data_IF_364090379253
#
_entry.id   IF_364090379253
#
_cell.length_a   1.000
_cell.length_b   1.000
_cell.length_c   1.000
_cell.angle_alpha   90.00
_cell.angle_beta   90.00
_cell.angle_gamma   90.00
#
_symmetry.space_group_name_H-M   'P 1'
#
loop_
_entity.id
_entity.type
_entity.pdbx_description
1 polymer ?
#
# COMPACT_ATOMS: atom_id res chain seq x y z
N UNK A 1 -28.79 13.62 0.98
CA UNK A 1 -28.76 12.49 0.09
C UNK A 1 -27.42 12.26 0.17
N UNK A 2 -26.61 10.95 0.50
CA UNK A 2 -25.30 10.45 0.67
C UNK A 2 -24.62 10.85 -0.55
N UNK A 3 -23.90 11.56 -0.63
CA UNK A 3 -22.98 11.55 -1.89
C UNK A 3 -21.94 10.32 -2.56
N UNK A 4 -21.89 9.52 -1.66
CA UNK A 4 -20.77 8.46 -1.77
C UNK A 4 -21.87 6.92 -1.34
N UNK A 5 -22.86 7.01 -1.39
CA UNK A 5 -23.61 6.03 -0.85
C UNK A 5 -23.23 4.64 -1.99
N UNK A 6 -22.82 3.55 -0.96
CA UNK A 6 -22.54 2.36 -2.00
C UNK A 6 -20.64 2.03 -2.26
N UNK A 7 -20.15 3.22 -2.64
CA UNK A 7 -18.87 3.66 -3.58
C UNK A 7 -17.89 2.99 -2.49
N UNK A 8 -17.16 2.08 -3.02
CA UNK A 8 -15.83 0.91 -2.30
C UNK A 8 -14.61 2.06 -2.77
N UNK A 9 -13.69 2.46 -1.46
CA UNK A 9 -12.93 3.58 -1.54
C UNK A 9 -12.00 2.53 -0.95
N UNK A 10 -10.88 1.52 -1.78
CA UNK A 10 -9.40 1.39 -1.36
C UNK A 10 -8.31 2.38 -0.91
N UNK A 11 -8.06 2.31 0.51
CA UNK A 11 -7.08 3.59 0.94
C UNK A 11 -5.76 2.60 0.97
N UNK A 12 -4.64 3.03 0.50
CA UNK A 12 -3.05 2.39 0.75
C UNK A 12 -2.38 3.78 1.32
N UNK A 13 -2.07 3.44 2.51
CA UNK A 13 -0.95 4.43 3.01
C UNK A 13 0.13 3.79 3.63
N UNK A 14 1.45 4.35 4.03
CA UNK A 14 2.49 3.58 4.93
C UNK A 14 2.25 3.76 6.60
N UNK A 15 1.31 5.05 6.72
CA UNK A 15 0.84 5.78 8.27
C UNK A 15 -0.92 5.82 8.51
N UNK A 16 -1.21 5.06 9.32
CA UNK A 16 -2.73 4.99 9.39
C UNK A 16 -2.94 5.52 10.87
N UNK A 17 -3.45 6.84 11.60
CA UNK A 17 -3.47 6.61 13.11
C UNK A 17 -4.94 5.83 13.11
N UNK A 18 -5.19 5.02 14.77
CA UNK A 18 -4.26 5.69 16.02
C UNK A 18 -2.69 4.36 15.38
N UNK A 19 -3.10 3.83 14.88
CA UNK A 19 -1.54 2.49 14.61
C UNK A 19 -0.57 3.64 14.70
N UNK A 20 -0.15 4.25 14.23
CA UNK A 20 1.03 5.08 14.23
C UNK A 20 1.22 6.54 14.67
N UNK A 21 2.37 7.42 15.34
CA UNK A 21 2.44 8.26 15.69
C UNK A 21 1.79 9.40 14.47
N UNK A 22 1.32 10.32 15.10
CA UNK A 22 0.49 11.85 14.19
C UNK A 22 1.32 12.19 12.92
N UNK A 23 1.13 12.09 11.87
CA UNK A 23 1.88 12.95 11.23
C UNK A 23 0.89 13.12 10.25
N UNK A 24 0.89 14.37 9.07
CA UNK A 24 0.26 14.68 8.23
C UNK A 24 -0.55 13.25 7.10
N UNK A 25 0.45 12.51 6.83
CA UNK A 25 -0.19 11.52 6.19
C UNK A 25 -0.89 10.88 6.37
N UNK A 26 -0.56 10.25 8.24
CA UNK A 26 -1.22 9.45 9.32
C UNK A 26 -2.34 9.85 9.52
N UNK A 27 -3.02 11.34 9.93
CA UNK A 27 -4.03 12.13 9.90
C UNK A 27 -4.75 12.11 8.49
N UNK A 28 -4.35 12.19 7.82
CA UNK A 28 -4.88 12.93 6.41
C UNK A 28 -5.62 11.29 5.93
N UNK A 29 -4.98 10.22 6.01
CA UNK A 29 -5.62 8.93 5.60
C UNK A 29 -6.77 8.38 6.36
N UNK A 30 -6.54 8.80 7.71
CA UNK A 30 -7.70 8.09 8.37
C UNK A 30 -9.00 9.39 8.21
N UNK A 31 -8.20 10.77 8.15
CA UNK A 31 -9.82 11.61 8.16
C UNK A 31 -10.01 11.64 6.81
N UNK A 32 -10.34 11.10 5.76
CA UNK A 32 -10.89 11.39 4.34
C UNK A 32 -11.42 10.12 4.73
N UNK A 33 -10.70 8.53 4.95
CA UNK A 33 -11.66 7.54 4.86
C UNK A 33 -12.74 7.63 5.71
N UNK A 34 -12.96 7.88 7.23
CA UNK A 34 -14.06 8.89 7.83
C UNK A 34 -14.85 9.63 7.81
N UNK A 35 -14.42 10.51 6.89
CA UNK A 35 -15.47 11.56 5.86
C UNK A 35 -16.27 10.53 5.00
N UNK A 36 -15.28 9.83 4.15
CA UNK A 36 -16.24 8.94 3.01
C UNK A 36 -17.47 8.15 3.82
N UNK A 37 -16.77 7.64 5.23
CA UNK A 37 -17.89 6.60 5.56
C UNK A 37 -18.91 7.05 6.46
N UNK A 38 -18.88 8.49 6.53
CA UNK A 38 -20.20 9.42 6.92
C UNK A 38 -20.93 9.84 5.88
N UNK A 39 -19.96 9.81 4.68
CA UNK A 39 -21.25 10.37 3.29
C UNK A 39 -21.72 8.65 2.64
N UNK A 40 -21.72 7.83 3.34
CA UNK A 40 -22.24 6.75 3.02
C UNK A 40 -21.21 5.58 2.03
N UNK A 41 -19.49 6.20 1.80
CA UNK A 41 -19.25 5.11 1.45
C UNK A 41 -18.59 4.12 2.05
N UNK A 42 -18.00 2.87 1.60
CA UNK A 42 -17.36 2.00 2.18
C UNK A 42 -15.58 1.96 2.27
N UNK A 43 -14.69 2.48 3.08
CA UNK A 43 -13.47 2.22 3.02
C UNK A 43 -12.74 0.85 3.27
N UNK A 44 -11.71 0.46 3.05
CA UNK A 44 -11.22 -0.54 3.11
C UNK A 44 -10.01 -0.26 3.06
N UNK A 45 -8.68 0.04 4.30
CA UNK A 45 -7.02 0.65 4.44
C UNK A 45 -6.63 -0.38 4.77
N UNK A 46 -5.29 0.05 3.84
CA UNK A 46 -3.99 -0.82 4.17
C UNK A 46 -2.80 -0.36 4.30
N UNK A 47 -2.02 -0.92 5.41
CA UNK A 47 -0.55 -0.05 5.38
C UNK A 47 0.53 -1.19 6.68
N UNK A 48 1.45 -1.28 6.04
CA UNK A 48 2.43 -2.14 6.46
C UNK A 48 1.85 -2.50 8.09
N UNK A 49 2.64 -3.17 8.46
CA UNK A 49 2.57 -4.26 10.17
C UNK A 49 3.59 -3.70 10.73
N UNK A 50 3.99 -2.18 10.88
CA UNK A 50 5.69 -2.13 11.20
C UNK A 50 5.64 -2.87 12.72
N UNK A 51 6.85 -2.93 13.31
CA UNK A 51 7.07 -4.50 14.99
C UNK A 51 6.65 -2.94 15.82
N UNK A 52 6.73 -1.53 15.61
CA UNK A 52 6.38 -0.60 16.64
C UNK A 52 4.58 -0.70 16.94
N UNK A 53 4.11 -1.21 16.07
CA UNK A 53 2.56 -1.41 16.19
C UNK A 53 1.82 -2.65 17.25
N UNK A 54 1.54 -2.34 18.49
CA UNK A 54 0.86 -3.00 19.74
C UNK A 54 -0.45 -3.68 19.06
N UNK A 55 -0.22 -5.53 19.14
CA UNK A 55 -1.01 -5.40 18.13
C UNK A 55 -2.38 -6.10 19.21
N UNK A 56 -1.89 -6.19 20.46
CA UNK A 56 -2.87 -6.37 21.51
C UNK A 56 -3.34 -5.39 21.92
N UNK A 57 -2.45 -4.33 22.40
CA UNK A 57 -3.49 -2.69 22.20
C UNK A 57 -4.62 -2.38 21.42
N UNK A 58 -4.05 -2.52 19.85
CA UNK A 58 -5.08 -2.45 19.14
C UNK A 58 -5.74 -3.48 18.08
N UNK A 59 -5.96 -4.79 19.21
CA UNK A 59 -6.65 -6.06 18.64
C UNK A 59 -6.68 -6.49 17.56
N UNK A 60 -5.17 -6.30 16.83
CA UNK A 60 -4.79 -6.93 15.28
C UNK A 60 -4.81 -8.50 15.54
N UNK A 61 -5.33 -9.25 14.95
CA UNK A 61 -5.65 -10.73 14.73
C UNK A 61 -5.58 -10.97 13.30
N UNK A 62 -4.55 -12.22 13.12
CA UNK A 62 -4.50 -12.62 11.48
C UNK A 62 -5.81 -13.11 10.72
N UNK A 63 -5.93 -13.01 9.65
CA UNK A 63 -6.81 -13.00 8.93
C UNK A 63 -6.30 -14.70 8.15
N UNK A 64 -6.46 -16.06 8.94
CA UNK A 64 -5.65 -17.06 7.88
C UNK A 64 -6.03 -17.20 6.50
N UNK A 65 -7.29 -17.50 6.15
CA UNK A 65 -7.04 -16.95 5.22
C UNK A 65 -6.97 -16.39 3.82
N UNK A 66 -6.63 -15.23 4.14
CA UNK A 66 -6.11 -14.13 3.19
C UNK A 66 -4.37 -14.39 3.62
N UNK A 67 -3.74 -14.79 4.14
CA UNK A 67 -2.24 -14.94 4.96
C UNK A 67 -2.19 -16.55 4.03
N UNK A 68 -0.34 -16.67 4.11
CA UNK A 68 -0.15 -17.65 3.70
C UNK A 68 0.57 -18.26 2.59
N UNK A 69 0.31 -17.20 1.76
CA UNK A 69 0.98 -16.93 0.12
C UNK A 69 2.14 -16.40 0.20
N UNK A 70 3.06 -16.79 -0.56
CA UNK A 70 4.31 -17.27 -0.72
C UNK A 70 4.41 -15.85 -1.94
N UNK A 71 5.30 -14.57 -1.78
CA UNK A 71 5.99 -13.48 -2.73
C UNK A 71 6.93 -13.65 -3.25
N UNK A 72 6.96 -13.72 -4.27
CA UNK A 72 8.44 -13.46 -4.95
C UNK A 72 8.86 -12.29 -5.20
N UNK A 73 9.81 -11.67 -4.21
CA UNK A 73 10.66 -10.84 -4.64
C UNK A 73 11.70 -10.96 -4.34
N UNK A 74 12.42 -10.56 -5.70
CA UNK A 74 13.74 -10.36 -6.27
C UNK A 74 14.50 -11.86 -5.85
N UNK A 75 13.85 -12.89 -6.37
CA UNK A 75 14.35 -14.38 -6.09
C UNK A 75 13.66 -15.28 -5.02
N UNK A 76 13.41 -13.96 -3.84
CA UNK A 76 13.07 -14.90 -2.31
C UNK A 76 11.77 -14.65 -2.61
N UNK A 77 10.75 -16.11 -1.60
CA UNK A 77 10.01 -16.53 -1.36
C UNK A 77 9.83 -16.07 -0.24
N UNK A 78 8.96 -14.86 -0.14
CA UNK A 78 8.40 -14.25 1.02
C UNK A 78 6.94 -14.04 1.68
N UNK A 79 6.61 -14.53 3.07
CA UNK A 79 5.91 -15.19 3.25
C UNK A 79 4.53 -13.70 3.40
N UNK A 80 2.87 -13.80 3.04
CA UNK A 80 2.12 -12.98 3.01
C UNK A 80 1.48 -13.21 4.29
N UNK A 81 1.77 -12.40 5.07
CA UNK A 81 0.33 -12.43 6.39
C UNK A 81 -0.11 -11.48 6.69
N UNK A 82 -1.36 -11.56 6.76
CA UNK A 82 -2.38 -10.18 6.90
C UNK A 82 -3.06 -10.49 8.25
N UNK A 83 -2.97 -9.34 8.80
CA UNK A 83 -3.61 -9.22 9.99
C UNK A 83 -4.64 -7.84 9.94
N UNK A 84 -6.25 -7.78 10.48
CA UNK A 84 -6.91 -7.17 10.82
C UNK A 84 -7.52 -6.33 11.88
N UNK A 85 -7.31 -5.15 11.88
CA UNK A 85 -7.74 -4.56 13.26
C UNK A 85 -9.20 -3.42 12.90
N UNK A 86 -10.30 -3.55 13.49
CA UNK A 86 -11.52 -1.88 13.33
C UNK A 86 -10.66 -1.20 13.86
N UNK A 87 -10.91 0.33 13.46
CA UNK A 87 -10.62 1.18 14.62
C UNK A 87 -12.01 1.56 15.29
N UNK A 88 -11.71 2.22 16.18
CA UNK A 88 -13.11 1.90 17.44
C UNK A 88 -13.66 2.92 17.14
N UNK A 89 -15.37 2.72 17.36
CA UNK A 89 -16.42 3.96 16.89
C UNK A 89 -16.45 4.34 15.36
N UNK A 90 -15.37 3.74 14.17
CA UNK A 90 -15.50 4.35 12.89
C UNK A 90 -16.32 3.15 12.31
N UNK A 91 -15.99 2.30 12.22
CA UNK A 91 -16.55 1.25 11.94
C UNK A 91 -15.72 0.52 10.49
N UNK A 92 -14.43 1.28 10.67
CA UNK A 92 -13.21 1.08 9.27
C UNK A 92 -12.57 -0.13 9.87
N UNK A 93 -11.93 -0.83 8.77
CA UNK A 93 -11.27 -2.30 9.12
C UNK A 93 -9.89 -1.62 8.01
N UNK A 94 -9.25 -2.02 9.09
CA UNK A 94 -7.30 -2.16 9.02
C UNK A 94 -6.78 -3.14 8.32
N UNK A 95 -6.82 -3.39 7.05
CA UNK A 95 -5.75 -4.44 6.92
C UNK A 95 -4.25 -4.57 6.85
N UNK A 96 -3.55 -5.02 7.69
CA UNK A 96 -1.98 -4.80 7.50
C UNK A 96 -1.49 -6.37 6.58
N UNK A 97 -0.44 -5.55 6.06
CA UNK A 97 0.57 -6.28 5.22
C UNK A 97 1.50 -6.57 5.63
N UNK A 98 1.99 -7.99 6.36
CA UNK A 98 3.05 -8.46 7.36
C UNK A 98 4.34 -9.03 6.84
N UNK A 99 5.08 -9.61 7.23
CA UNK A 99 6.08 -10.38 6.47
C UNK A 99 7.56 -10.09 7.83
N UNK A 100 7.93 -10.96 8.20
CA UNK A 100 8.98 -10.52 9.32
C UNK A 100 10.20 -9.96 8.92
N UNK A 101 10.41 -10.40 7.80
CA UNK A 101 11.63 -9.82 7.06
C UNK A 101 11.84 -8.19 6.92
N UNK A 102 10.67 -8.03 6.59
CA UNK A 102 10.26 -6.38 5.88
C UNK A 102 9.99 -5.31 6.89
N UNK A 103 9.06 -5.86 7.85
CA UNK A 103 7.93 -5.24 8.88
C UNK A 103 8.00 -5.08 10.09
N UNK A 104 8.84 -6.29 10.63
CA UNK A 104 9.00 -6.42 12.00
C UNK A 104 10.25 -5.81 13.09
N UNK A 105 10.77 -4.94 12.25
CA UNK A 105 11.55 -3.73 12.59
C UNK A 105 10.95 -2.73 13.45
N UNK A 106 11.06 -2.00 14.17
CA UNK A 106 10.12 -0.59 14.62
C UNK A 106 10.63 0.54 13.79
N UNK A 107 11.61 0.56 13.22
CA UNK A 107 11.86 1.75 11.83
C UNK A 107 10.20 1.81 10.58
N UNK A 108 9.84 3.01 10.32
CA UNK A 108 9.06 2.65 9.24
C UNK A 108 9.81 3.21 7.99
N UNK A 109 10.32 3.96 7.50
CA UNK A 109 10.63 4.04 6.50
C UNK A 109 12.41 4.57 6.66
N UNK A 110 12.77 4.78 7.40
CA UNK A 110 13.94 5.86 7.76
C UNK A 110 14.12 5.41 8.67
N UNK A 111 15.96 5.26 9.03
CA UNK A 111 16.34 4.91 10.15
C UNK A 111 16.68 6.30 10.97
N UNK A 112 17.23 6.09 12.26
CA UNK A 112 17.47 7.15 13.42
C UNK A 112 18.43 8.33 12.74
N UNK A 113 18.85 8.41 11.51
CA UNK A 113 19.78 9.56 11.24
C UNK A 113 18.69 9.86 9.81
N UNK A 114 17.28 9.88 9.74
CA UNK A 114 16.68 10.13 8.91
C UNK A 114 16.84 9.42 7.45
N UNK A 115 17.93 8.65 7.33
CA UNK A 115 17.97 8.21 5.62
C UNK A 115 16.68 7.22 5.60
N UNK A 116 16.95 7.05 3.96
CA UNK A 116 16.14 5.96 3.75
C UNK A 116 16.79 4.43 3.71
N UNK A 117 15.76 3.59 4.62
CA UNK A 117 16.17 2.20 4.66
C UNK A 117 16.84 1.70 3.11
N UNK A 118 17.51 0.95 3.04
CA UNK A 118 18.18 0.43 2.22
C UNK A 118 17.48 -0.62 1.38
N UNK A 119 16.49 -1.34 2.48
CA UNK A 119 15.38 -2.01 1.42
C UNK A 119 13.99 -1.74 1.29
N UNK A 120 13.80 -0.18 1.11
CA UNK A 120 12.37 0.13 1.15
C UNK A 120 12.07 -0.08 -0.68
N UNK A 121 12.66 -0.35 -1.30
CA UNK A 121 12.28 -1.00 -2.60
C UNK A 121 11.35 -2.53 -2.76
N UNK A 122 12.39 -3.06 -2.01
CA UNK A 122 11.75 -4.69 -2.07
C UNK A 122 10.43 -4.10 -1.21
N UNK A 123 10.82 -3.27 -0.05
CA UNK A 123 9.20 -3.49 1.01
C UNK A 123 8.37 -2.83 0.35
N UNK A 124 8.11 -1.46 -0.68
CA UNK A 124 7.24 -1.32 -1.58
C UNK A 124 6.73 -2.12 -2.32
N UNK A 125 7.46 -3.06 -3.42
CA UNK A 125 7.39 -4.19 -3.83
C UNK A 125 6.41 -5.23 -3.04
N UNK A 126 6.62 -5.92 -2.23
CA UNK A 126 6.00 -6.57 -1.12
C UNK A 126 4.69 -6.19 -0.77
N UNK A 127 4.68 -5.07 -0.49
CA UNK A 127 3.43 -3.84 -0.09
C UNK A 127 2.52 -4.31 -1.12
N UNK A 128 2.85 -3.69 -2.40
CA UNK A 128 2.68 -3.50 -3.55
C UNK A 128 1.37 -5.08 -3.80
N UNK A 129 2.20 -5.39 -4.15
CA UNK A 129 1.84 -6.80 -4.69
C UNK A 129 0.89 -7.60 -3.13
N UNK A 130 1.11 -7.36 -2.30
CA UNK A 130 0.68 -7.68 -0.52
C UNK A 130 -0.63 -7.37 -0.77
N UNK A 131 -1.00 -6.32 -1.06
CA UNK A 131 -2.16 -5.04 -1.17
C UNK A 131 -3.05 -5.84 -2.76
N UNK A 132 -2.83 -5.99 -3.41
CA UNK A 132 -3.43 -6.15 -4.80
C UNK A 132 -4.70 -8.02 -4.78
N UNK A 133 -3.36 -8.83 -4.41
CA UNK A 133 -3.76 -10.05 -3.82
C UNK A 133 -4.33 -10.35 -3.20
N UNK A 134 -4.21 -9.57 -1.94
CA UNK A 134 -5.50 -9.40 -1.02
C UNK A 134 -6.83 -8.88 -1.37
N UNK A 135 -6.61 -7.74 -1.87
CA UNK A 135 -8.02 -7.32 -2.29
C UNK A 135 -9.12 -8.34 -3.60
N UNK A 136 -8.44 -8.83 -4.50
CA UNK A 136 -8.36 -9.95 -5.19
C UNK A 136 -9.02 -11.03 -4.39
N UNK A 137 -8.35 -11.68 -3.14
CA UNK A 137 -9.15 -12.79 -2.35
C UNK A 137 -9.76 -12.51 -1.58
N UNK A 138 -10.15 -10.85 -1.35
CA UNK A 138 -11.43 -10.69 -0.78
C UNK A 138 -12.44 -10.57 -1.92
N UNK A 139 -11.78 -10.29 -2.94
CA UNK A 139 -13.12 -10.62 -4.31
C UNK A 139 -14.34 -8.96 -3.87
N UNK A 140 -13.35 -7.69 -3.44
CA UNK A 140 -13.63 -6.98 -3.38
C UNK A 140 -13.32 -5.31 -4.64
N UNK A 141 -14.20 -5.37 -5.27
CA UNK A 141 -13.83 -4.93 -6.70
C UNK A 141 -14.10 -2.69 -6.05
N UNK A 142 -12.81 -1.72 -5.70
CA UNK A 142 -12.87 -0.87 -5.47
C UNK A 142 -13.23 0.33 -6.53
N UNK A 143 -14.14 0.98 -6.06
CA UNK A 143 -14.63 2.02 -7.50
C UNK A 143 -13.26 2.97 -7.55
N UNK A 144 -12.49 3.58 -6.11
CA UNK A 144 -11.33 4.41 -6.58
C UNK A 144 -10.39 3.96 -5.55
N UNK A 145 -9.01 3.75 -6.21
CA UNK A 145 -8.07 3.50 -5.23
C UNK A 145 -7.99 4.84 -4.79
N UNK A 146 -7.01 5.41 -3.37
CA UNK A 146 -6.74 6.49 -2.88
C UNK A 146 -5.41 6.31 -2.05
N UNK A 147 -4.29 6.27 -3.16
CA UNK A 147 -2.87 5.96 -2.75
C UNK A 147 -2.34 7.42 -1.68
N UNK A 148 -1.81 6.79 -0.41
CA UNK A 148 -0.85 8.01 0.73
C UNK A 148 0.48 8.01 0.26
N UNK A 149 0.92 8.98 -0.20
CA UNK A 149 2.75 9.25 -0.37
C UNK A 149 3.20 8.08 -1.39
N UNK A 150 4.31 8.54 -1.11
CA UNK A 150 5.31 7.87 -2.05
C UNK A 150 5.47 6.35 -1.84
N UNK A 151 5.58 5.96 -0.81
CA UNK A 151 5.50 4.25 -0.56
C UNK A 151 4.63 3.56 -1.16
N UNK A 152 3.16 3.97 -1.74
CA UNK A 152 2.71 3.31 -2.50
C UNK A 152 2.70 3.86 -3.90
N UNK A 153 3.56 4.61 -4.73
CA UNK A 153 3.80 5.12 -5.20
C UNK A 153 3.79 3.63 -6.94
N UNK A 154 4.49 2.28 -6.61
CA UNK A 154 4.55 1.24 -7.46
C UNK A 154 3.09 0.82 -7.86
N UNK A 155 2.13 1.27 -6.63
CA UNK A 155 0.73 0.40 -7.09
C UNK A 155 0.01 0.86 -8.60
N UNK A 156 0.09 2.14 -9.47
CA UNK A 156 -0.32 2.04 -10.35
C UNK A 156 0.24 1.46 -11.32
N UNK A 157 1.43 1.25 -11.08
CA UNK A 157 2.80 0.74 -12.31
C UNK A 157 2.20 -1.13 -12.62
N UNK A 158 2.36 -1.13 -11.26
CA UNK A 158 1.99 -2.77 -11.48
C UNK A 158 0.31 -3.19 -11.63
N UNK A 159 -0.86 -2.79 -11.28
CA UNK A 159 -1.72 -2.56 -12.03
C UNK A 159 -2.25 -2.35 -13.46
N UNK A 160 -1.76 -1.39 -13.81
CA UNK A 160 -1.35 -1.24 -15.42
C UNK A 160 -0.70 -2.83 -16.11
N UNK A 161 0.26 -2.75 -15.23
CA UNK A 161 1.13 -3.42 -16.13
C UNK A 161 0.81 -5.24 -16.04
N UNK A 162 0.84 -5.68 -14.97
CA UNK A 162 0.40 -7.11 -14.22
C UNK A 162 -1.06 -7.23 -14.29
N UNK A 163 -1.67 -6.42 -13.74
CA UNK A 163 -3.50 -6.68 -13.32
C UNK A 163 -4.17 -5.85 -14.28
N UNK A 164 -4.15 -5.20 -15.41
CA UNK A 164 -4.89 -4.66 -16.70
C UNK A 164 -6.31 -5.28 -16.77
N UNK A 165 -6.18 -6.17 -17.18
CA UNK A 165 -7.34 -7.36 -17.49
C UNK A 165 -7.95 -8.21 -15.80
N UNK A 166 -7.25 -7.93 -15.09
CA UNK A 166 -8.38 -8.20 -13.75
C UNK A 166 -9.60 -7.34 -13.30
N UNK A 167 -10.88 -8.51 -13.71
CA UNK A 167 -11.99 -7.56 -13.15
C UNK A 167 -12.34 -7.33 -12.09
N UNK A 168 -11.09 -7.69 -10.84
CA UNK A 168 -11.21 -6.50 -9.63
C UNK A 168 -11.02 -5.16 -10.00
N UNK A 169 -10.31 -4.62 -10.46
CA UNK A 169 -9.84 -3.67 -10.93
C UNK A 169 -9.78 -3.09 -11.75
N UNK A 170 -10.29 -3.25 -13.05
CA UNK A 170 -10.95 -3.13 -14.21
C UNK A 170 -12.04 -1.43 -14.69
N UNK A 171 -12.46 -1.43 -13.03
CA UNK A 171 -13.50 0.10 -13.09
C UNK A 171 -12.76 0.82 -12.41
N UNK A 172 -11.75 0.52 -11.35
CA UNK A 172 -11.07 1.26 -10.87
C UNK A 172 -10.08 2.46 -11.05
N UNK A 173 -10.53 3.42 -10.61
CA UNK A 173 -9.90 5.18 -10.72
C UNK A 173 -8.76 5.31 -9.45
N UNK A 174 -7.50 5.86 -9.95
CA UNK A 174 -6.78 6.07 -9.17
C UNK A 174 -6.66 7.39 -8.44
N UNK A 175 -6.48 7.78 -7.60
CA UNK A 175 -5.99 8.75 -6.63
C UNK A 175 -5.11 9.42 -5.80
N UNK A 176 -3.75 9.83 -6.36
CA UNK A 176 -2.87 10.01 -5.18
C UNK A 176 -3.05 11.30 -4.44
N UNK A 177 -3.02 11.00 -3.29
CA UNK A 177 -2.20 12.14 -2.47
C UNK A 177 -0.75 12.47 -2.25
N UNK A 178 -0.23 13.23 -2.89
CA UNK A 178 1.50 14.06 -2.91
C UNK A 178 1.35 14.71 -1.57
N UNK A 179 2.61 14.06 -0.43
CA UNK A 179 2.98 15.00 0.66
C UNK A 179 4.06 15.78 0.66
N UNK A 180 4.88 16.77 1.10
CA UNK A 180 5.90 17.95 1.12
C UNK A 180 7.12 16.93 1.44
N UNK A 181 6.76 16.54 1.60
CA UNK A 181 8.36 15.41 3.09
C UNK A 181 8.97 15.26 1.50
N UNK A 182 10.33 15.60 1.16
CA UNK A 182 10.99 15.11 0.73
C UNK A 182 12.45 13.94 1.04
N UNK A 183 12.65 12.89 0.56
CA UNK A 183 14.28 12.23 1.78
C UNK A 183 15.03 12.68 0.10
N UNK A 184 16.50 12.58 1.17
CA UNK A 184 18.12 12.99 0.42
C UNK A 184 17.96 12.06 -0.08
N UNK A 185 18.36 12.10 -1.36
CA UNK A 185 18.96 10.28 -2.48
C UNK A 185 17.70 9.29 -2.74
N UNK A 186 18.07 9.06 -3.27
CA UNK A 186 16.79 8.02 -4.04
C UNK A 186 16.23 6.52 -3.60
N UNK A 187 15.44 5.64 -4.17
CA UNK A 187 15.40 4.41 -3.86
C UNK A 187 16.27 3.95 -4.24
N UNK A 188 17.26 2.62 -4.29
CA UNK A 188 17.98 1.70 -4.66
C UNK A 188 17.98 1.72 -6.07
N UNK A 189 19.04 1.90 -6.44
CA UNK A 189 19.41 1.47 -8.16
C UNK A 189 18.93 0.50 -8.56
N UNK A 190 18.75 -0.61 -8.16
CA UNK A 190 18.80 -1.95 -8.56
C UNK A 190 16.99 -1.99 -8.57
N UNK A 191 16.18 -1.21 -8.06
CA UNK A 191 14.68 -1.29 -7.92
C UNK A 191 14.25 -1.54 -9.32
N UNK A 192 14.94 -0.80 -10.35
CA UNK A 192 14.65 -1.39 -11.72
C UNK A 192 14.36 -2.94 -12.14
N UNK A 193 15.49 -3.50 -11.72
CA UNK A 193 15.77 -4.86 -11.97
C UNK A 193 14.92 -5.34 -11.34
N UNK A 194 14.52 -5.23 -9.92
CA UNK A 194 13.64 -5.86 -8.77
C UNK A 194 12.09 -5.96 -9.63
N UNK A 195 12.07 -4.55 -10.51
CA UNK A 195 10.43 -4.66 -10.88
C UNK A 195 10.19 -5.14 -12.39
N UNK A 196 11.43 -5.45 -13.34
CA UNK A 196 11.69 -6.10 -14.06
C UNK A 196 11.12 -7.41 -14.02
N UNK A 197 12.28 -7.98 -12.84
CA UNK A 197 12.11 -9.81 -12.71
C UNK A 197 10.50 -10.16 -12.39
N UNK A 198 9.73 -9.06 -12.28
CA UNK A 198 8.44 -8.99 -11.84
C UNK A 198 7.84 -8.83 -13.30
N UNK A 199 8.31 -8.92 -14.10
CA UNK A 199 7.50 -8.87 -15.91
C UNK A 199 7.19 -7.39 -16.14
N UNK A 200 7.70 -6.32 -15.39
CA UNK A 200 6.89 -5.15 -15.62
C UNK A 200 8.75 -4.18 -16.19
N UNK A 201 8.64 -3.62 -17.75
CA UNK A 201 9.47 -3.27 -18.50
C UNK A 201 10.27 -1.75 -17.41
N UNK A 202 11.08 -1.79 -16.61
CA UNK A 202 11.93 -0.50 -16.17
C UNK A 202 11.61 0.38 -16.87
N UNK A 203 11.98 0.56 -18.92
CA UNK A 203 11.94 1.79 -19.16
C UNK A 203 10.94 3.02 -18.71
N UNK A 204 9.96 2.96 -17.89
CA UNK A 204 9.12 3.31 -17.48
C UNK A 204 8.92 4.13 -15.71
N UNK A 205 10.50 3.87 -15.39
CA UNK A 205 10.40 4.32 -14.22
C UNK A 205 11.95 5.52 -14.95
N UNK A 206 12.27 6.14 -15.93
CA UNK A 206 13.51 6.71 -16.29
C UNK A 206 12.86 8.04 -17.07
N UNK A 207 11.66 8.13 -18.05
CA UNK A 207 10.89 8.69 -18.62
C UNK A 207 10.30 9.73 -17.85
N UNK A 208 10.82 11.03 -17.43
CA UNK A 208 10.07 12.07 -16.83
C UNK A 208 9.57 12.83 -18.34
N UNK A 209 9.63 12.50 -19.26
CA UNK A 209 9.09 12.41 -20.43
C UNK A 209 8.35 11.23 -21.46
N UNK A 210 7.45 10.72 -21.19
CA UNK A 210 7.24 9.31 -21.69
C UNK A 210 6.51 9.77 -22.77
N UNK A 211 6.64 10.96 -23.51
CA UNK A 211 5.89 11.38 -25.11
C UNK A 211 7.35 11.55 -25.91
N UNK A 212 8.22 11.53 -25.32
CA UNK A 212 9.45 11.50 -26.38
C UNK A 212 10.18 10.07 -26.63
N UNK A 213 10.23 8.68 -25.77
CA UNK A 213 10.26 7.45 -26.64
C UNK A 213 9.71 7.05 -26.94
N UNK A 214 9.99 6.36 -28.44
CA UNK A 214 9.11 5.19 -29.29
C UNK A 214 9.27 3.80 -28.80
N UNK A 215 10.20 3.76 -27.98
CA UNK A 215 10.62 2.35 -27.77
C UNK A 215 9.57 1.70 -26.07
N UNK A 216 9.01 2.69 -25.66
CA UNK A 216 7.84 2.32 -24.65
C UNK A 216 6.49 2.52 -24.61
#
# INVERSE_FOLDING_TARGET
>A
MKLLKDKKILVISSEVVPYLPQTEKAVNSFSVSRKINVNGGMTRIFMPKYGMINERRHQLHEVIRLSGMNMIINDLYMPLIIKVASIPKERMQVYFIDNEEYFKRKELLFDKDEKLLKDNDERMIFFTKGVIETVKKLNWSPDIIHLHGWFASLFPLYLKKLYSDDPVFDKSKIVSSIYSKSFDGGLSKDITEKIEFDGVEGCLLYTSDAADDPTC
#
